data_IF_219155941375
#
_entry.id   IF_219155941375
#
_cell.length_a   1.000
_cell.length_b   1.000
_cell.length_c   1.000
_cell.angle_alpha   90.00
_cell.angle_beta   90.00
_cell.angle_gamma   90.00
#
_symmetry.space_group_name_H-M   'P 1'
#
loop_
_entity.id
_entity.type
_entity.pdbx_description
1 polymer ?
#
# COMPACT_ATOMS: atom_id res chain seq x y z
N UNK A 1 -16.68 10.87 -0.96
CA UNK A 1 -17.99 11.21 -1.61
C UNK A 1 -19.24 9.87 -0.80
N UNK A 2 -20.23 10.56 -0.52
CA UNK A 2 -21.12 9.61 0.58
C UNK A 2 -21.41 8.39 -0.45
N UNK A 3 -21.55 8.72 -1.56
CA UNK A 3 -22.84 7.33 -2.76
C UNK A 3 -21.19 6.33 -2.63
N UNK A 4 -20.12 6.28 -2.25
CA UNK A 4 -18.86 5.65 -2.30
C UNK A 4 -18.99 4.94 -1.03
N UNK A 5 -18.57 6.07 -0.27
CA UNK A 5 -18.79 5.86 1.20
C UNK A 5 -19.88 4.56 1.54
N UNK A 6 -20.76 4.82 1.00
CA UNK A 6 -21.89 3.81 1.24
C UNK A 6 -21.63 2.11 0.13
N UNK A 7 -20.96 1.67 -0.49
CA UNK A 7 -20.71 1.27 -1.60
C UNK A 7 -19.58 -0.06 -0.32
N UNK A 8 -18.62 1.04 0.24
CA UNK A 8 -18.01 0.82 1.16
C UNK A 8 -18.42 0.24 2.82
N UNK A 9 -19.54 0.16 2.74
CA UNK A 9 -20.09 -0.10 4.23
C UNK A 9 -19.44 0.75 5.43
N UNK A 10 -18.88 2.04 5.27
CA UNK A 10 -18.47 3.58 5.53
C UNK A 10 -19.44 4.08 6.09
N UNK A 11 -19.45 4.10 7.76
CA UNK A 11 -20.32 5.06 8.39
C UNK A 11 -19.63 6.52 8.67
N UNK A 12 -18.75 6.70 8.59
CA UNK A 12 -18.27 7.93 9.11
C UNK A 12 -18.54 9.13 8.35
N UNK A 13 -18.99 10.12 8.90
CA UNK A 13 -18.93 11.37 8.46
C UNK A 13 -17.89 12.11 7.90
N UNK A 14 -17.58 13.04 6.58
CA UNK A 14 -16.62 13.16 6.35
C UNK A 14 -16.26 14.77 7.01
N UNK A 15 -17.10 15.30 7.46
CA UNK A 15 -16.94 16.17 8.38
C UNK A 15 -15.91 16.32 9.54
N UNK A 16 -16.24 14.75 10.50
CA UNK A 16 -15.48 14.33 11.02
C UNK A 16 -13.55 14.13 10.91
N UNK A 17 -13.41 13.86 9.53
CA UNK A 17 -12.23 13.66 9.13
C UNK A 17 -11.11 15.28 9.58
N UNK A 18 -11.96 16.02 9.08
CA UNK A 18 -11.60 17.92 9.27
C UNK A 18 -11.06 17.74 10.51
N UNK A 19 -12.34 17.68 11.45
CA UNK A 19 -11.91 17.79 12.95
C UNK A 19 -11.06 16.83 13.87
N UNK A 20 -10.75 15.59 13.02
CA UNK A 20 -9.83 14.64 13.60
C UNK A 20 -8.56 15.22 13.46
N UNK A 21 -8.48 15.52 12.31
CA UNK A 21 -7.19 16.51 11.72
C UNK A 21 -6.73 17.78 12.58
N UNK A 22 -8.04 18.29 12.92
CA UNK A 22 -7.50 19.59 13.54
C UNK A 22 -7.51 19.38 15.20
N UNK A 23 -7.98 18.31 15.74
CA UNK A 23 -7.62 18.20 17.09
C UNK A 23 -6.50 17.21 17.38
N UNK A 24 -5.46 16.16 16.00
CA UNK A 24 -4.28 16.21 16.17
C UNK A 24 -3.23 17.22 16.39
N UNK A 25 -3.46 17.99 14.80
CA UNK A 25 -2.99 19.00 15.03
C UNK A 25 -2.32 20.18 16.40
N UNK A 26 -3.87 19.86 17.28
CA UNK A 26 -4.03 20.67 18.29
C UNK A 26 -3.53 20.11 19.84
N UNK A 27 -3.20 18.89 19.38
CA UNK A 27 -2.56 18.00 20.22
C UNK A 27 -1.50 17.72 20.25
N UNK A 28 -0.53 18.33 18.80
CA UNK A 28 0.88 18.56 19.17
C UNK A 28 1.72 17.56 17.99
N UNK A 29 0.88 16.83 16.91
CA UNK A 29 0.90 15.47 16.18
C UNK A 29 1.57 16.24 14.91
N UNK A 30 2.88 15.91 14.63
CA UNK A 30 4.04 16.55 13.82
C UNK A 30 3.38 16.43 12.49
N UNK A 31 3.56 14.98 11.94
CA UNK A 31 2.79 14.29 10.95
C UNK A 31 1.74 13.52 11.31
N UNK A 32 0.68 14.26 9.96
CA UNK A 32 -0.79 13.69 10.35
C UNK A 32 -0.62 12.98 8.69
N UNK A 33 -1.26 11.48 8.53
CA UNK A 33 -1.96 10.83 7.17
C UNK A 33 -3.46 11.14 7.36
N UNK A 34 -3.61 10.93 5.92
CA UNK A 34 -5.22 10.23 5.51
C UNK A 34 -4.77 9.35 4.55
N UNK A 35 -5.89 8.23 4.65
CA UNK A 35 -6.19 7.04 3.78
C UNK A 35 -7.34 7.49 2.94
N UNK A 36 -6.89 6.73 1.39
CA UNK A 36 -7.94 7.20 0.60
C UNK A 36 -7.91 5.70 -0.30
N UNK A 37 -9.19 5.29 -0.77
CA UNK A 37 -9.51 4.28 -1.49
C UNK A 37 -10.09 4.51 -2.85
N UNK A 38 -9.50 4.18 -3.97
CA UNK A 38 -10.59 4.68 -5.03
C UNK A 38 -10.88 2.88 -5.83
N UNK A 39 -11.34 3.32 -7.12
CA UNK A 39 -12.21 2.02 -7.38
C UNK A 39 -13.38 1.58 -7.19
N UNK A 40 -13.76 2.21 -5.96
CA UNK A 40 -15.05 1.60 -5.74
C UNK A 40 -16.20 1.36 -6.56
N UNK A 41 -16.83 0.56 -7.01
CA UNK A 41 -17.96 0.49 -7.91
C UNK A 41 -18.84 1.55 -8.10
N UNK A 42 -19.16 2.50 -8.83
CA UNK A 42 -19.67 3.66 -9.30
C UNK A 42 -19.16 4.47 -9.05
N UNK A 43 -17.86 4.65 -8.35
CA UNK A 43 -17.20 5.98 -8.51
C UNK A 43 -16.65 6.16 -9.79
N UNK A 44 -16.62 7.73 -10.42
CA UNK A 44 -16.36 8.37 -11.45
C UNK A 44 -15.06 8.63 -10.98
N UNK A 45 -14.39 9.16 -12.31
CA UNK A 45 -12.87 9.78 -11.97
C UNK A 45 -13.25 11.12 -11.43
N UNK A 46 -14.24 12.08 -11.53
CA UNK A 46 -14.61 13.03 -11.06
C UNK A 46 -14.47 13.20 -9.65
N UNK A 47 -16.07 12.37 -9.13
CA UNK A 47 -15.79 11.67 -8.10
C UNK A 47 -14.54 11.60 -7.34
N UNK A 48 -13.39 10.63 -7.40
CA UNK A 48 -12.20 10.61 -7.03
C UNK A 48 -11.32 12.14 -7.20
N UNK A 49 -11.36 13.01 -8.24
CA UNK A 49 -10.84 14.25 -7.83
C UNK A 49 -11.51 14.98 -7.12
N UNK A 50 -13.22 14.99 -6.27
CA UNK A 50 -13.06 15.76 -5.69
C UNK A 50 -12.83 15.18 -3.81
N UNK A 51 -12.74 13.63 -4.13
CA UNK A 51 -12.36 13.48 -2.58
C UNK A 51 -10.52 13.93 -2.85
N UNK A 52 -9.67 13.57 -3.57
CA UNK A 52 -8.66 13.81 -3.55
C UNK A 52 -8.24 15.29 -3.01
N UNK A 53 -9.09 16.17 -3.95
CA UNK A 53 -8.82 17.59 -3.21
C UNK A 53 -9.15 17.97 -2.39
N UNK A 54 -10.39 17.23 -1.65
CA UNK A 54 -10.99 17.66 -0.07
C UNK A 54 -9.91 16.65 0.86
N UNK A 55 -9.14 15.65 0.83
CA UNK A 55 -7.78 15.39 1.23
C UNK A 55 -6.77 16.32 1.18
N UNK A 56 -6.65 16.93 0.07
CA UNK A 56 -4.85 17.64 -0.25
C UNK A 56 -5.43 18.64 0.03
N UNK A 57 -6.68 19.68 0.78
CA UNK A 57 -7.25 21.09 1.19
C UNK A 57 -6.86 21.09 2.71
N UNK A 58 -6.76 19.64 3.63
CA UNK A 58 -6.58 19.65 4.96
C UNK A 58 -5.07 19.64 5.28
N UNK A 59 -5.17 19.85 6.74
CA UNK A 59 -3.49 20.10 6.81
C UNK A 59 -2.86 18.41 7.08
N UNK A 60 -2.81 18.31 6.04
CA UNK A 60 -2.10 16.98 6.49
C UNK A 60 -0.15 17.12 5.73
N UNK A 61 0.49 15.88 5.71
CA UNK A 61 1.32 15.95 5.31
C UNK A 61 2.04 14.65 4.79
N UNK A 62 1.04 13.42 4.60
CA UNK A 62 1.00 12.20 4.15
C UNK A 62 -0.36 11.35 3.72
N UNK A 63 -0.36 10.98 2.48
CA UNK A 63 -1.35 10.54 1.78
C UNK A 63 -1.35 8.64 1.45
N UNK A 64 -1.96 7.92 1.94
CA UNK A 64 -2.04 6.59 1.20
C UNK A 64 -3.25 6.67 0.52
N UNK A 65 -3.13 5.88 -0.53
CA UNK A 65 -4.36 6.01 -1.85
C UNK A 65 -4.10 4.13 -2.34
N UNK A 66 -5.02 3.98 -1.98
CA UNK A 66 -5.02 2.53 -2.28
C UNK A 66 -6.31 1.67 -3.25
N UNK A 67 -5.72 1.17 -4.47
CA UNK A 67 -7.16 0.27 -5.07
C UNK A 67 -8.11 -0.53 -4.38
N UNK A 68 -8.98 -0.54 -4.57
CA UNK A 68 -9.89 -1.27 -4.00
C UNK A 68 -9.26 -3.25 -4.36
N UNK A 69 -9.44 -3.60 -3.60
CA UNK A 69 -9.10 -5.11 -4.13
C UNK A 69 -10.61 -5.52 -3.87
N UNK A 70 -11.32 -6.63 -4.09
CA UNK A 70 -12.24 -7.16 -4.31
C UNK A 70 -12.33 -8.62 -3.35
N UNK A 71 -12.12 -8.93 -1.75
CA UNK A 71 -11.74 -9.90 -1.59
C UNK A 71 -12.82 -11.13 -1.61
N UNK A 72 -12.35 -12.34 -2.40
CA UNK A 72 -13.58 -13.64 -1.97
C UNK A 72 -13.64 -13.74 -0.69
N UNK A 73 -14.89 -14.48 -0.46
CA UNK A 73 -15.64 -14.45 0.78
C UNK A 73 -16.65 -13.04 1.49
N UNK A 74 -15.96 -11.95 0.99
CA UNK A 74 -16.49 -10.45 1.54
C UNK A 74 -17.94 -10.08 0.95
N UNK A 75 -19.10 -9.71 1.69
CA UNK A 75 -19.92 -9.21 1.18
C UNK A 75 -20.31 -8.00 0.04
N UNK A 76 -19.11 -7.44 -0.40
CA UNK A 76 -18.93 -7.17 -1.64
C UNK A 76 -18.60 -7.76 -2.50
N UNK A 77 -17.55 -8.75 -2.42
CA UNK A 77 -17.41 -9.71 -3.61
C UNK A 77 -18.86 -10.71 -4.15
N UNK A 78 -19.37 -10.65 -2.54
CA UNK A 78 -21.25 -11.42 -3.21
C UNK A 78 -22.20 -10.41 -4.16
N UNK A 79 -22.25 -9.51 -3.84
CA UNK A 79 -22.42 -8.05 -4.39
C UNK A 79 -22.45 -8.10 -5.90
N UNK A 80 -20.94 -7.94 -6.32
CA UNK A 80 -20.89 -8.16 -8.03
C UNK A 80 -20.99 -9.26 -8.13
N UNK A 81 -20.99 -10.45 -7.48
CA UNK A 81 -21.23 -11.49 -8.06
C UNK A 81 -22.64 -11.83 -8.54
N UNK A 82 -23.45 -11.35 -7.64
CA UNK A 82 -24.73 -11.37 -8.07
C UNK A 82 -25.19 -9.88 -9.02
N UNK A 83 -24.78 -9.53 -9.64
CA UNK A 83 -24.75 -8.47 -10.35
C UNK A 83 -25.02 -7.28 -9.80
N UNK A 84 -25.53 -7.21 -8.61
CA UNK A 84 -25.78 -5.84 -7.82
C UNK A 84 -24.67 -4.68 -8.33
N UNK A 85 -23.48 -4.58 -7.91
CA UNK A 85 -22.50 -3.79 -8.11
C UNK A 85 -21.81 -4.41 -9.66
N UNK A 86 -21.03 -3.04 -9.95
CA UNK A 86 -20.28 -3.41 -11.10
C UNK A 86 -18.72 -4.04 -10.72
N UNK A 87 -18.42 -4.98 -11.17
CA UNK A 87 -16.43 -4.87 -11.00
C UNK A 87 -15.93 -3.85 -11.30
N UNK A 88 -14.88 -3.53 -10.42
CA UNK A 88 -14.17 -2.74 -10.63
C UNK A 88 -13.07 -2.32 -12.13
N UNK A 89 -12.83 -0.97 -12.47
CA UNK A 89 -12.68 -1.44 -14.05
C UNK A 89 -11.10 -0.94 -13.63
N UNK A 90 -10.22 -1.27 -14.20
CA UNK A 90 -8.81 -1.47 -14.33
C UNK A 90 -8.33 -0.51 -14.89
N UNK A 91 -8.94 0.08 -16.14
CA UNK A 91 -8.44 1.25 -16.75
C UNK A 91 -8.45 2.29 -16.01
N UNK A 92 -10.03 2.60 -15.53
CA UNK A 92 -10.41 3.90 -14.59
C UNK A 92 -9.59 3.63 -12.87
N UNK A 93 -9.13 2.79 -12.50
CA UNK A 93 -8.05 2.82 -11.68
C UNK A 93 -6.60 2.81 -11.74
N UNK A 94 -6.22 3.08 -12.78
CA UNK A 94 -5.03 3.05 -13.84
C UNK A 94 -5.37 4.57 -13.81
N UNK A 95 -6.30 5.37 -14.32
CA UNK A 95 -6.33 6.88 -14.71
C UNK A 95 -6.88 7.70 -12.68
N UNK A 96 -7.29 7.08 -11.67
CA UNK A 96 -7.23 7.02 -10.57
C UNK A 96 -5.48 7.41 -10.00
N UNK A 97 -5.56 6.42 -10.54
CA UNK A 97 -3.70 6.45 -9.51
C UNK A 97 -3.08 7.57 -10.38
N UNK A 98 -2.46 7.67 -11.93
CA UNK A 98 -2.38 8.46 -12.03
C UNK A 98 -2.63 10.10 -12.16
N UNK A 99 -3.68 10.46 -11.87
CA UNK A 99 -4.46 11.33 -11.10
C UNK A 99 -4.14 11.92 -9.86
N UNK A 100 -4.24 10.72 -9.15
CA UNK A 100 -3.88 11.18 -7.52
C UNK A 100 -2.22 11.60 -7.67
N UNK A 101 -1.83 11.00 -8.39
CA UNK A 101 0.13 11.21 -8.25
C UNK A 101 0.73 12.56 -8.87
N UNK A 102 -0.24 13.06 -9.50
CA UNK A 102 0.11 14.09 -10.18
C UNK A 102 -0.69 15.72 -9.03
N UNK A 103 -1.99 15.17 -8.54
CA UNK A 103 -1.89 15.77 -7.51
C UNK A 103 -1.98 15.97 -6.56
N UNK A 104 -0.74 14.69 -6.46
CA UNK A 104 0.04 15.05 -4.82
C UNK A 104 0.89 16.09 -5.01
N UNK A 105 1.99 15.23 -6.02
CA UNK A 105 3.00 16.11 -6.68
C UNK A 105 3.06 17.64 -6.96
N UNK A 106 1.77 18.18 -6.87
CA UNK A 106 1.57 19.93 -7.51
C UNK A 106 1.04 20.23 -5.97
N UNK A 107 1.11 19.66 -5.38
CA UNK A 107 0.99 20.24 -3.68
C UNK A 107 2.43 19.81 -2.63
N UNK A 108 3.36 19.23 -3.48
CA UNK A 108 4.45 19.05 -2.50
C UNK A 108 4.85 17.57 -2.15
N UNK A 109 3.59 16.62 -2.16
CA UNK A 109 3.59 15.44 -1.96
C UNK A 109 4.42 14.73 -2.81
N UNK A 110 5.50 14.37 -2.32
CA UNK A 110 6.40 13.22 -3.51
C UNK A 110 5.60 11.77 -3.05
N UNK A 111 5.43 10.87 -3.99
CA UNK A 111 5.27 9.56 -3.51
C UNK A 111 6.96 9.05 -3.30
N UNK A 112 7.13 7.72 -2.57
CA UNK A 112 8.20 6.83 -1.84
C UNK A 112 7.65 5.34 -1.87
N UNK A 113 6.85 5.33 -1.76
CA UNK A 113 6.37 3.98 -2.18
C UNK A 113 4.79 3.83 -3.23
N UNK A 114 4.77 2.70 -4.06
CA UNK A 114 3.40 2.47 -4.90
C UNK A 114 2.23 3.19 -4.18
N UNK A 115 1.71 2.90 -3.36
CA UNK A 115 0.44 3.69 -2.92
C UNK A 115 0.46 4.57 -1.65
N UNK A 116 1.63 5.29 -1.60
CA UNK A 116 2.09 6.42 -0.69
C UNK A 116 2.80 7.73 -1.34
N UNK A 117 2.26 8.73 -0.59
CA UNK A 117 2.67 9.95 -0.79
C UNK A 117 3.24 11.00 0.06
N UNK A 118 4.11 11.47 0.69
CA UNK A 118 4.97 12.75 1.66
C UNK A 118 5.19 13.67 1.27
N UNK A 119 5.07 15.36 2.26
CA UNK A 119 5.85 16.03 2.25
C UNK A 119 7.58 15.58 3.11
N UNK A 120 8.42 16.25 2.11
CA UNK A 120 9.65 16.15 2.67
C UNK A 120 10.22 15.59 4.14
N UNK A 121 10.48 14.51 4.61
CA UNK A 121 10.78 14.11 6.41
C UNK A 121 9.33 13.91 6.35
N UNK A 122 8.01 13.21 5.72
CA UNK A 122 7.41 12.80 6.41
C UNK A 122 6.57 11.47 6.26
N UNK A 123 7.41 10.84 5.68
CA UNK A 123 7.38 9.65 4.96
C UNK A 123 7.14 8.44 5.93
N UNK A 124 6.89 7.56 6.01
CA UNK A 124 5.42 6.72 7.34
C UNK A 124 6.97 5.43 7.20
N UNK A 125 7.72 6.08 8.62
CA UNK A 125 8.96 5.26 8.85
C UNK A 125 8.35 3.62 9.11
N UNK A 126 7.33 3.62 9.77
CA UNK A 126 7.22 2.00 10.03
C UNK A 126 6.41 1.25 8.02
N UNK A 127 6.20 1.89 7.47
CA UNK A 127 5.99 1.59 6.06
C UNK A 127 7.24 1.36 5.09
N UNK A 128 8.02 1.91 5.17
CA UNK A 128 9.15 2.13 4.54
C UNK A 128 9.77 1.19 5.39
N UNK A 129 10.23 0.97 6.52
CA UNK A 129 10.61 -0.24 7.41
C UNK A 129 10.26 -1.47 6.48
N UNK A 130 8.96 -1.89 6.41
CA UNK A 130 8.23 -2.63 5.24
C UNK A 130 9.15 -3.30 4.29
N UNK A 131 8.79 -2.17 3.73
CA UNK A 131 9.30 -2.13 2.13
C UNK A 131 10.76 -2.43 1.80
N UNK A 132 11.75 -2.39 3.37
CA UNK A 132 13.00 -2.53 3.06
C UNK A 132 13.19 -3.64 3.86
N UNK A 133 12.73 -4.45 4.30
CA UNK A 133 12.24 -5.82 5.14
C UNK A 133 13.38 -6.06 6.12
N UNK A 134 12.99 -4.59 6.88
CA UNK A 134 13.89 -4.42 8.30
C UNK A 134 12.69 -5.29 9.42
N UNK A 135 13.40 -5.40 10.61
CA UNK A 135 12.79 -6.44 11.44
C UNK A 135 11.47 -5.50 12.49
N UNK A 136 10.38 -5.99 12.09
CA UNK A 136 9.10 -5.11 12.83
C UNK A 136 8.92 -6.57 13.90
N UNK A 137 7.75 -5.69 15.03
CA UNK A 137 6.89 -6.76 15.70
C UNK A 137 5.50 -6.31 16.25
N UNK A 138 5.10 -7.49 15.52
CA UNK A 138 3.52 -7.11 15.44
C UNK A 138 2.44 -7.64 17.14
N UNK A 139 1.97 -6.40 17.54
CA UNK A 139 1.07 -6.55 18.66
C UNK A 139 -0.38 -6.61 18.36
N UNK A 140 -0.89 -7.34 19.06
CA UNK A 140 -2.51 -7.93 19.02
C UNK A 140 -2.62 -9.26 18.88
N UNK A 141 -4.29 -9.62 18.62
CA UNK A 141 -4.53 -10.67 17.63
C UNK A 141 -4.65 -10.87 16.66
N UNK A 142 -4.04 -11.91 15.83
CA UNK A 142 -3.60 -12.45 14.55
C UNK A 142 -2.08 -10.99 14.16
N UNK A 143 -1.61 -10.40 14.70
CA UNK A 143 -0.77 -9.63 14.27
C UNK A 143 0.46 -10.24 13.98
N UNK A 144 1.03 -9.85 12.52
CA UNK A 144 2.59 -10.94 12.02
C UNK A 144 3.85 -10.24 12.61
N UNK A 145 4.76 -10.64 12.48
CA UNK A 145 6.02 -10.22 13.37
C UNK A 145 6.82 -10.57 11.77
N UNK A 146 8.49 -9.79 12.24
CA UNK A 146 9.33 -10.35 10.60
C UNK A 146 10.46 -9.48 11.85
N UNK A 147 10.92 -10.96 12.20
CA UNK A 147 12.48 -10.49 13.32
C UNK A 147 14.00 -11.26 12.85
N UNK A 148 14.76 -10.97 12.25
CA UNK A 148 15.93 -11.54 11.32
C UNK A 148 15.72 -13.17 10.40
N UNK A 149 14.75 -12.44 9.44
CA UNK A 149 14.28 -13.31 8.80
C UNK A 149 13.42 -14.52 9.34
N UNK A 150 12.71 -13.99 10.32
CA UNK A 150 11.73 -15.18 10.70
C UNK A 150 10.82 -14.66 11.02
N UNK A 151 9.52 -15.17 9.91
CA UNK A 151 7.97 -14.56 10.39
C UNK A 151 7.26 -15.36 11.51
N UNK A 152 6.37 -14.48 12.31
CA UNK A 152 5.72 -15.29 13.35
C UNK A 152 4.52 -14.16 13.46
N UNK A 153 3.42 -15.35 13.94
CA UNK A 153 2.21 -14.86 13.85
C UNK A 153 1.38 -15.16 14.95
N UNK A 154 0.56 -14.19 15.74
CA UNK A 154 0.31 -14.22 16.74
C UNK A 154 -1.46 -15.60 16.76
N UNK A 155 -2.00 -15.83 17.56
CA UNK A 155 -3.16 -16.32 17.41
C UNK A 155 -4.29 -15.35 17.23
N UNK A 156 -5.37 -15.68 16.55
CA UNK A 156 -6.26 -14.62 15.50
C UNK A 156 -7.63 -14.46 16.91
N UNK A 157 -7.98 -14.99 17.45
CA UNK A 157 -9.33 -14.79 18.09
C UNK A 157 -8.72 -13.70 19.52
N UNK A 158 -9.49 -12.94 19.62
CA UNK A 158 -8.80 -11.60 21.00
C UNK A 158 -9.23 -12.43 22.20
N UNK A 159 -10.15 -13.38 22.63
CA UNK A 159 -10.27 -13.89 23.94
C UNK A 159 -8.96 -14.55 23.86
N UNK A 160 -8.82 -16.19 22.89
CA UNK A 160 -8.04 -16.92 23.42
C UNK A 160 -6.38 -16.00 23.61
N UNK A 161 -6.37 -15.04 22.19
CA UNK A 161 -4.79 -14.06 22.83
C UNK A 161 -4.97 -13.43 24.29
N UNK A 162 -5.46 -12.83 24.81
CA UNK A 162 -5.91 -12.38 26.37
C UNK A 162 -5.45 -13.57 26.89
N UNK A 163 -5.91 -14.52 27.02
CA UNK A 163 -6.01 -15.86 27.97
C UNK A 163 -4.54 -16.34 27.91
N UNK A 164 -3.57 -16.46 26.55
CA UNK A 164 -2.69 -16.71 26.79
C UNK A 164 -1.46 -15.66 27.63
N UNK A 165 -1.43 -14.22 27.11
CA UNK A 165 -0.92 -13.51 27.93
C UNK A 165 -1.14 -13.58 29.26
N UNK A 166 -2.55 -13.65 29.88
CA UNK A 166 -2.91 -13.62 31.22
C UNK A 166 -2.19 -14.52 32.05
N UNK A 167 -1.88 -16.07 31.58
CA UNK A 167 -1.17 -16.96 31.69
C UNK A 167 0.38 -17.11 31.91
N UNK A 168 0.73 -15.83 31.41
CA UNK A 168 2.11 -15.73 31.01
C UNK A 168 2.78 -16.36 29.76
N UNK A 169 2.13 -17.17 28.70
CA UNK A 169 1.88 -18.24 27.53
C UNK A 169 2.23 -17.17 26.55
N UNK A 170 3.23 -17.58 25.68
CA UNK A 170 3.50 -17.04 24.34
C UNK A 170 1.94 -16.71 23.30
N UNK A 171 1.56 -15.53 22.72
CA UNK A 171 0.46 -15.82 22.15
C UNK A 171 0.76 -16.51 20.69
N UNK A 172 2.11 -16.41 20.19
CA UNK A 172 2.30 -16.89 18.70
C UNK A 172 1.49 -18.24 18.52
N UNK A 173 0.80 -18.15 17.80
CA UNK A 173 0.39 -19.65 16.75
C UNK A 173 1.34 -20.73 15.93
N UNK A 174 2.18 -19.61 15.13
CA UNK A 174 2.77 -20.48 14.01
C UNK A 174 4.13 -19.48 14.10
N UNK A 175 5.00 -20.29 13.47
CA UNK A 175 5.94 -19.67 12.85
C UNK A 175 6.93 -20.12 11.45
N UNK A 176 7.41 -19.28 10.42
CA UNK A 176 8.19 -19.74 9.18
C UNK A 176 9.49 -19.37 9.13
N UNK A 177 10.68 -19.30 8.73
CA UNK A 177 11.85 -19.11 8.36
C UNK A 177 12.12 -19.34 6.79
N UNK A 178 12.09 -17.58 6.46
CA UNK A 178 12.38 -17.18 5.16
C UNK A 178 13.99 -18.33 4.76
N UNK A 179 14.00 -18.89 3.88
CA UNK A 179 15.26 -19.01 3.07
C UNK A 179 15.79 -18.15 2.21
N UNK A 180 16.91 -18.20 1.68
CA UNK A 180 17.89 -17.08 1.15
C UNK A 180 16.93 -16.55 0.21
N UNK A 181 17.01 -17.63 -1.46
CA UNK A 181 16.48 -17.55 -2.25
C UNK A 181 14.70 -16.80 -1.88
N UNK A 182 13.48 -17.50 -1.10
CA UNK A 182 12.35 -16.37 -0.80
C UNK A 182 13.04 -14.47 -0.12
N UNK A 183 13.88 -14.67 0.84
CA UNK A 183 14.14 -13.24 1.05
C UNK A 183 15.16 -12.18 0.24
N UNK A 184 15.14 -12.92 -0.74
CA UNK A 184 16.13 -12.23 -2.16
C UNK A 184 14.25 -12.05 -3.09
N UNK A 185 13.69 -12.99 -2.91
CA UNK A 185 12.57 -12.70 -4.56
C UNK A 185 11.64 -11.80 -3.41
N UNK A 186 11.43 -11.35 -2.06
CA UNK A 186 11.16 -10.42 -1.05
C UNK A 186 11.84 -9.36 -1.77
N UNK A 187 13.10 -9.16 -1.05
CA UNK A 187 13.81 -7.56 -1.41
C UNK A 187 13.35 -6.96 -3.09
N UNK A 188 13.15 -8.45 -3.86
CA UNK A 188 12.86 -7.78 -5.35
C UNK A 188 11.66 -7.46 -5.12
N UNK A 189 10.65 -7.94 -5.13
CA UNK A 189 9.56 -7.58 -4.48
C UNK A 189 9.24 -6.48 -4.13
N UNK A 190 9.95 -6.34 -3.16
CA UNK A 190 9.42 -4.66 -2.04
C UNK A 190 10.00 -3.19 -2.77
N UNK A 191 10.99 -3.89 -2.99
CA UNK A 191 12.76 -2.82 -3.48
C UNK A 191 11.98 -2.06 -5.03
N UNK A 192 11.35 -2.71 -5.75
CA UNK A 192 10.80 -2.14 -7.38
C UNK A 192 9.90 -1.14 -6.95
N UNK A 193 9.47 -1.30 -5.66
CA UNK A 193 8.22 -0.51 -5.58
C UNK A 193 8.55 1.08 -4.58
N UNK A 194 9.37 1.03 -4.36
CA UNK A 194 10.04 1.91 -3.65
C UNK A 194 10.93 3.34 -4.91
N UNK A 195 10.53 4.28 -4.86
CA UNK A 195 11.01 5.79 -5.07
C UNK A 195 12.27 5.32 -5.58
N UNK A 196 13.29 4.58 -4.34
CA UNK A 196 14.93 4.85 -4.78
C UNK A 196 15.14 3.46 -5.69
N UNK A 197 13.83 2.54 -5.93
CA UNK A 197 14.19 1.58 -7.20
C UNK A 197 15.03 0.34 -6.25
N UNK A 198 15.14 -0.76 -7.21
CA UNK A 198 15.33 -1.94 -6.99
C UNK A 198 17.03 -1.90 -7.28
N UNK A 199 18.08 -2.28 -6.05
CA UNK A 199 19.34 -2.33 -6.55
C UNK A 199 19.81 -3.69 -7.59
N UNK A 200 20.67 -3.30 -8.56
CA UNK A 200 20.76 -4.08 -9.81
C UNK A 200 21.51 -5.24 -9.19
N UNK A 201 22.61 -5.00 -8.19
CA UNK A 201 23.10 -6.52 -7.70
C UNK A 201 22.45 -7.34 -6.81
N UNK A 202 21.07 -7.35 -6.50
CA UNK A 202 19.79 -8.36 -6.50
C UNK A 202 19.47 -9.40 -7.48
N UNK A 203 19.83 -8.54 -8.72
CA UNK A 203 19.30 -9.40 -9.88
C UNK A 203 20.11 -10.05 -10.71
N UNK A 204 19.66 -11.20 -11.04
CA UNK A 204 20.80 -11.97 -11.65
C UNK A 204 20.47 -11.50 -13.51
N UNK A 205 21.47 -12.35 -14.30
CA UNK A 205 21.34 -11.69 -15.85
C UNK A 205 20.42 -11.48 -16.69
N UNK A 206 19.68 -13.07 -16.55
CA UNK A 206 18.39 -13.33 -16.85
C UNK A 206 17.33 -12.16 -16.72
N UNK A 207 17.17 -12.18 -15.20
CA UNK A 207 16.19 -11.09 -15.30
C UNK A 207 16.21 -9.61 -15.15
N UNK A 208 18.17 -9.47 -15.73
CA UNK A 208 17.99 -8.00 -16.60
C UNK A 208 17.81 -7.94 -17.60
N UNK A 209 17.65 -8.96 -18.50
CA UNK A 209 17.24 -9.38 -19.84
C UNK A 209 15.35 -8.90 -20.19
N UNK A 210 15.09 -9.52 -19.00
CA UNK A 210 13.76 -9.09 -18.97
C UNK A 210 13.35 -7.81 -18.66
N UNK A 211 14.23 -7.22 -17.80
CA UNK A 211 13.64 -6.01 -17.33
C UNK A 211 14.00 -5.03 -18.42
N UNK A 212 14.95 -5.37 -19.58
CA UNK A 212 15.48 -4.60 -20.92
C UNK A 212 14.43 -4.61 -21.51
N UNK A 213 13.43 -5.25 -21.75
CA UNK A 213 12.64 -5.18 -22.62
C UNK A 213 11.42 -4.08 -21.70
N UNK A 214 11.10 -4.10 -20.57
CA UNK A 214 10.43 -3.19 -19.76
C UNK A 214 11.10 -1.61 -20.04
N UNK A 215 12.13 -1.72 -20.08
CA UNK A 215 12.72 -0.69 -20.68
C UNK A 215 12.98 0.23 -21.90
N UNK A 216 12.38 -0.47 -22.48
CA UNK A 216 12.59 -0.66 -24.20
C UNK A 216 11.20 0.25 -24.60
N UNK A 217 9.96 -0.61 -23.54
CA UNK A 217 8.59 -0.30 -23.17
C UNK A 217 8.75 1.31 -22.62
N UNK A 218 9.46 1.62 -21.49
CA UNK A 218 9.59 2.80 -21.60
C UNK A 218 8.38 2.30 -19.51
N UNK A 219 8.44 1.27 -19.06
CA UNK A 219 7.86 1.35 -18.07
C UNK A 219 8.87 1.14 -16.80
N UNK A 220 10.40 1.12 -17.04
CA UNK A 220 11.18 1.06 -16.00
C UNK A 220 12.62 1.68 -16.36
N UNK A 221 12.94 2.76 -15.89
CA UNK A 221 14.07 3.28 -16.09
C UNK A 221 15.51 2.39 -15.08
N UNK A 222 16.88 2.05 -15.88
CA UNK A 222 17.66 1.10 -15.28
C UNK A 222 18.78 2.29 -15.59
N UNK A 223 19.42 2.99 -13.81
CA UNK A 223 20.72 3.68 -14.28
C UNK A 223 21.98 2.60 -14.05
N UNK A 224 22.95 3.41 -13.26
CA UNK A 224 24.33 2.10 -12.96
C UNK A 224 23.86 1.44 -12.16
N UNK A 225 23.19 1.62 -10.87
CA UNK A 225 23.15 0.53 -9.80
C UNK A 225 21.94 0.43 -9.17
N UNK A 226 20.50 0.67 -9.93
CA UNK A 226 19.08 1.30 -9.60
C UNK A 226 18.27 0.44 -10.78
N UNK A 227 17.16 0.12 -10.68
CA UNK A 227 15.55 -0.46 -11.66
C UNK A 227 14.85 0.59 -11.08
N UNK A 228 14.36 1.67 -11.77
CA UNK A 228 13.14 1.91 -11.14
C UNK A 228 12.07 2.24 -11.98
N UNK A 229 10.35 2.19 -11.27
CA UNK A 229 9.49 1.97 -12.00
C UNK A 229 9.33 3.72 -12.42
N UNK A 230 9.31 3.78 -13.57
CA UNK A 230 8.50 5.12 -14.03
C UNK A 230 6.99 5.19 -13.71
N UNK A 231 6.08 6.15 -13.77
CA UNK A 231 5.15 6.57 -13.78
C UNK A 231 4.05 5.51 -13.92
N UNK A 232 3.65 4.92 -15.52
CA UNK A 232 2.97 3.34 -16.01
C UNK A 232 3.96 2.26 -15.84
N UNK A 233 4.92 2.35 -15.45
CA UNK A 233 5.52 1.13 -14.53
C UNK A 233 5.19 0.94 -13.36
N UNK A 234 4.71 2.04 -12.69
CA UNK A 234 4.31 1.41 -11.39
C UNK A 234 2.27 0.87 -11.37
N UNK A 235 1.82 1.20 -12.41
CA UNK A 235 0.43 0.63 -12.85
C UNK A 235 0.60 -1.07 -12.87
N UNK A 236 1.92 -1.58 -13.55
CA UNK A 236 1.89 -2.99 -13.67
C UNK A 236 3.48 -3.21 -13.03
N UNK A 237 3.29 -3.10 -11.64
CA UNK A 237 4.46 -3.34 -10.76
C UNK A 237 4.05 -5.09 -10.79
N UNK A 238 3.29 -5.22 -10.37
CA UNK A 238 3.29 -6.31 -9.77
C UNK A 238 3.37 -7.93 -11.02
N UNK A 239 3.01 -7.33 -11.99
CA UNK A 239 3.68 -8.04 -13.57
C UNK A 239 4.86 -8.17 -13.84
N UNK A 240 5.40 -6.98 -13.57
CA UNK A 240 6.81 -6.60 -13.41
C UNK A 240 7.79 -7.81 -12.68
N UNK A 241 7.50 -7.64 -11.75
CA UNK A 241 8.03 -8.31 -10.24
C UNK A 241 7.67 -10.13 -10.54
N UNK A 242 6.56 -10.62 -10.94
CA UNK A 242 6.62 -11.80 -11.57
C UNK A 242 6.83 -12.13 -12.60
N UNK A 243 7.20 -11.47 -13.43
CA UNK A 243 8.57 -11.90 -14.65
C UNK A 243 9.52 -12.78 -14.59
N UNK A 244 10.30 -11.87 -13.52
CA UNK A 244 11.71 -11.33 -12.97
C UNK A 244 12.03 -12.53 -11.67
N UNK A 245 10.64 -13.12 -11.52
CA UNK A 245 10.72 -13.67 -10.15
C UNK A 245 10.63 -15.25 -10.28
N UNK A 246 10.14 -15.50 -11.32
CA UNK A 246 9.52 -16.97 -12.02
C UNK A 246 10.96 -17.26 -12.86
#
# INVERSE_FOLDING_TARGET
MPHVLAVLDRTHDPANVEKAITMARSAGFASISVDLIYGTPGESLDDWRDTVSAALALDIDHISAYALIVETGTKLAAQIKRGELATPNDDLMADMYLMVDQMCEDRGLSWYELSNWAKPGHSCIHNTAYMQGRNWWGLGPGAHSHVDGKRFWNVKHPTTYKQKLFAGDSPILDSEQLTAEQSKDEAILLGIRMRQGLEIALLQPHQLEVLSEYRHNGFVEINEDRVLLTPTGRLIADRIVREITI
#
